data_IF_294137777351
#
_entry.id   IF_294137777351
#
_cell.length_a   1.000
_cell.length_b   1.000
_cell.length_c   1.000
_cell.angle_alpha   90.00
_cell.angle_beta   90.00
_cell.angle_gamma   90.00
#
_symmetry.space_group_name_H-M   'P 1'
#
loop_
_entity.id
_entity.type
_entity.pdbx_description
1 polymer ?
#
# COMPACT_ATOMS: atom_id res chain seq x y z
N UNK A 1 -11.81 -12.53 -12.52
CA UNK A 1 -10.46 -13.20 -13.49
C UNK A 1 -9.55 -11.82 -12.88
N UNK A 2 -8.75 -12.15 -11.36
CA UNK A 2 -7.40 -11.69 -11.64
C UNK A 2 -6.77 -10.88 -12.28
N UNK A 3 -6.20 -9.73 -12.14
CA UNK A 3 -5.60 -9.19 -13.40
C UNK A 3 -3.80 -9.14 -12.85
N UNK A 4 -3.01 -9.71 -13.56
CA UNK A 4 -1.54 -9.58 -13.24
C UNK A 4 -1.32 -8.17 -13.34
N UNK A 5 -0.16 -7.61 -12.29
CA UNK A 5 0.46 -6.51 -12.72
C UNK A 5 1.98 -6.99 -13.52
N UNK A 6 2.56 -5.73 -13.63
CA UNK A 6 3.17 -5.93 -14.77
C UNK A 6 5.19 -5.19 -13.80
N UNK A 7 6.35 -6.21 -13.35
CA UNK A 7 7.37 -5.43 -13.26
C UNK A 7 8.15 -5.22 -14.87
N UNK A 8 8.68 -4.66 -15.76
CA UNK A 8 9.13 -4.32 -16.60
C UNK A 8 10.62 -4.75 -16.09
N UNK A 9 11.35 -5.36 -17.72
CA UNK A 9 12.67 -5.59 -17.72
C UNK A 9 12.67 -5.44 -19.14
N UNK A 10 14.30 -5.91 -19.11
CA UNK A 10 14.50 -5.53 -20.55
C UNK A 10 14.52 -6.38 -21.84
N UNK A 11 13.66 -7.63 -21.28
CA UNK A 11 13.50 -9.18 -22.16
C UNK A 11 11.65 -8.57 -22.66
N UNK A 12 11.42 -8.18 -21.68
CA UNK A 12 9.80 -7.21 -21.73
C UNK A 12 9.64 -6.62 -23.03
N UNK A 13 10.60 -5.26 -22.67
CA UNK A 13 10.44 -4.05 -23.48
C UNK A 13 10.53 -4.48 -24.80
N UNK A 14 11.90 -5.45 -24.79
CA UNK A 14 12.21 -5.70 -26.28
C UNK A 14 10.94 -6.29 -27.31
N UNK A 15 10.70 -7.38 -26.49
CA UNK A 15 9.74 -8.72 -26.90
C UNK A 15 7.98 -7.16 -27.16
N UNK A 16 7.46 -6.76 -26.15
CA UNK A 16 6.19 -6.34 -26.40
C UNK A 16 6.49 -4.65 -26.97
N UNK A 17 7.55 -3.46 -26.54
CA UNK A 17 7.60 -2.94 -27.51
C UNK A 17 8.28 -2.90 -28.38
N UNK A 18 9.81 -3.37 -28.88
CA UNK A 18 10.75 -3.53 -29.80
C UNK A 18 11.72 -2.82 -29.96
N UNK A 19 11.58 -2.03 -28.74
CA UNK A 19 12.70 -1.18 -27.83
C UNK A 19 13.91 -1.67 -27.13
N UNK A 20 14.98 -1.10 -26.82
CA UNK A 20 16.12 -1.48 -25.99
C UNK A 20 15.63 -0.36 -24.35
N UNK A 21 15.90 -1.08 -23.37
CA UNK A 21 15.99 -0.68 -22.19
C UNK A 21 17.09 0.48 -21.94
N UNK A 22 16.80 2.09 -21.14
CA UNK A 22 17.44 3.02 -21.19
C UNK A 22 17.73 2.76 -19.95
N UNK A 23 18.75 3.43 -19.47
CA UNK A 23 19.09 3.64 -18.25
C UNK A 23 18.28 4.52 -17.28
N UNK A 24 17.16 5.59 -17.98
CA UNK A 24 16.75 5.99 -16.98
C UNK A 24 15.43 5.19 -16.74
N UNK A 25 14.91 4.33 -17.46
CA UNK A 25 13.82 3.46 -17.00
C UNK A 25 14.21 2.48 -16.16
N UNK A 26 15.42 2.30 -15.21
CA UNK A 26 15.46 1.59 -14.81
C UNK A 26 15.36 2.85 -13.00
N UNK A 27 15.57 3.64 -13.34
CA UNK A 27 15.08 4.62 -11.93
C UNK A 27 14.12 5.42 -11.84
N UNK A 28 13.38 5.26 -13.35
CA UNK A 28 11.89 5.60 -13.07
C UNK A 28 11.12 4.11 -12.56
N UNK A 29 11.61 3.09 -12.74
CA UNK A 29 10.85 1.76 -12.55
C UNK A 29 11.50 1.37 -11.06
N UNK A 30 12.54 1.50 -10.43
CA UNK A 30 13.02 1.83 -8.67
C UNK A 30 12.10 2.40 -7.84
N UNK A 31 11.54 3.62 -8.54
CA UNK A 31 10.33 4.55 -7.93
C UNK A 31 9.02 4.23 -7.95
N UNK A 32 8.79 2.81 -8.66
CA UNK A 32 7.51 2.55 -8.87
C UNK A 32 6.89 3.25 -10.19
N UNK A 33 7.63 3.72 -11.17
CA UNK A 33 6.99 4.39 -12.19
C UNK A 33 7.08 4.12 -13.02
N UNK A 34 7.24 4.85 -14.63
CA UNK A 34 6.66 3.88 -15.66
C UNK A 34 5.84 3.18 -16.08
N UNK A 35 7.03 1.74 -16.86
CA UNK A 35 5.65 0.51 -17.15
C UNK A 35 5.41 -0.09 -16.04
N UNK A 36 5.38 0.18 -15.14
CA UNK A 36 5.20 -0.64 -13.52
C UNK A 36 3.65 -0.59 -13.39
N UNK A 37 3.43 -2.14 -13.33
CA UNK A 37 2.00 -1.80 -13.47
C UNK A 37 1.48 -3.12 -11.86
N UNK A 38 0.65 -2.41 -11.24
CA UNK A 38 -0.11 -3.12 -10.18
C UNK A 38 -1.54 -2.65 -9.61
N UNK A 39 -2.04 -4.05 -9.37
CA UNK A 39 -3.60 -3.87 -8.82
C UNK A 39 -3.67 -3.65 -7.25
N UNK A 40 -4.62 -2.78 -6.76
CA UNK A 40 -4.86 -2.29 -5.40
C UNK A 40 -4.61 -3.65 -4.31
N UNK A 41 -4.90 -4.93 -4.56
CA UNK A 41 -5.24 -6.03 -3.95
C UNK A 41 -3.57 -6.72 -3.85
N UNK A 42 -2.87 -6.35 -5.14
CA UNK A 42 -0.99 -6.39 -4.70
C UNK A 42 -0.43 -5.58 -4.32
N UNK A 43 -0.68 -4.18 -3.98
CA UNK A 43 0.04 -3.45 -3.09
C UNK A 43 -0.87 -3.58 -1.59
N UNK A 44 -1.62 -3.95 -1.51
CA UNK A 44 -2.38 -4.56 0.28
C UNK A 44 -1.79 -6.06 0.72
N UNK A 45 -1.23 -7.34 -0.44
CA UNK A 45 -0.83 -7.79 -0.23
C UNK A 45 0.77 -7.85 -0.11
N UNK A 46 1.45 -6.89 -0.70
CA UNK A 46 3.34 -6.55 -0.58
C UNK A 46 2.93 -5.54 1.02
N UNK A 47 1.96 -5.22 1.22
CA UNK A 47 2.36 -3.91 2.70
C UNK A 47 1.87 -4.95 3.59
N UNK A 48 1.02 -5.93 3.56
CA UNK A 48 0.84 -6.88 4.53
C UNK A 48 2.43 -7.88 4.77
N UNK A 49 2.91 -8.06 3.94
CA UNK A 49 3.70 -8.79 3.75
C UNK A 49 5.33 -7.78 4.59
N UNK A 50 5.07 -6.49 3.83
CA UNK A 50 5.65 -5.73 4.98
C UNK A 50 5.17 -5.65 6.55
N UNK A 51 4.57 -5.80 6.67
CA UNK A 51 3.89 -5.66 7.79
C UNK A 51 4.03 -6.93 8.97
N UNK A 52 3.75 -7.90 8.78
CA UNK A 52 3.62 -8.95 8.73
C UNK A 52 5.60 -9.56 9.28
N UNK A 53 6.83 -8.65 9.09
CA UNK A 53 8.01 -9.38 9.00
C UNK A 53 8.82 -9.50 7.96
N UNK A 54 8.09 -9.32 6.86
CA UNK A 54 8.44 -9.91 5.53
C UNK A 54 8.53 -11.46 5.44
N UNK A 55 7.12 -12.06 5.66
CA UNK A 55 6.58 -13.45 5.34
C UNK A 55 5.96 -13.33 3.98
N UNK A 56 6.01 -14.37 3.47
CA UNK A 56 4.97 -15.14 2.54
C UNK A 56 3.71 -14.95 3.00
N UNK A 57 2.48 -14.31 2.73
CA UNK A 57 1.16 -15.07 2.87
C UNK A 57 0.68 -14.75 1.37
N UNK A 58 -0.56 -15.79 1.61
CA UNK A 58 -1.45 -15.72 0.25
C UNK A 58 -2.97 -15.09 0.73
N UNK A 59 -3.82 -14.51 0.58
CA UNK A 59 -4.85 -13.60 0.06
C UNK A 59 -6.38 -14.87 -0.20
N UNK A 60 -7.09 -14.64 1.23
CA UNK A 60 -7.74 -15.74 1.01
C UNK A 60 -9.60 -15.02 1.37
N UNK A 61 -10.15 -14.89 0.11
CA UNK A 61 -11.52 -14.47 0.58
C UNK A 61 -12.90 -15.59 1.23
N UNK A 62 -12.31 -17.08 0.91
CA UNK A 62 -13.61 -17.74 1.59
C UNK A 62 -12.25 -18.52 2.97
N UNK A 63 -12.67 -18.70 3.84
CA UNK A 63 -12.59 -19.26 5.52
C UNK A 63 -12.83 -20.71 5.08
N UNK A 64 -11.98 -21.76 4.55
CA UNK A 64 -12.38 -23.13 4.90
C UNK A 64 -11.24 -23.89 5.86
N UNK A 65 -12.07 -23.94 7.04
CA UNK A 65 -11.47 -24.97 8.21
C UNK A 65 -10.62 -26.16 7.30
N UNK A 66 -11.19 -26.98 6.42
CA UNK A 66 -10.59 -28.00 5.95
C UNK A 66 -9.40 -28.30 5.45
N UNK A 67 -8.89 -27.03 4.49
CA UNK A 67 -8.13 -26.35 4.02
C UNK A 67 -6.55 -25.52 4.53
N UNK A 68 -7.20 -25.47 5.53
CA UNK A 68 -6.24 -24.29 6.61
C UNK A 68 -4.55 -25.36 6.59
N UNK A 69 -4.71 -26.40 7.01
CA UNK A 69 -4.05 -27.00 7.63
C UNK A 69 -2.47 -27.60 5.92
N UNK A 70 -2.49 -26.70 5.07
CA UNK A 70 -1.90 -27.09 3.36
C UNK A 70 -1.08 -26.03 3.54
N UNK A 71 -1.08 -25.02 4.18
CA UNK A 71 -0.63 -23.64 4.22
C UNK A 71 0.10 -23.45 5.90
N UNK A 72 0.09 -24.00 6.77
CA UNK A 72 0.89 -24.23 8.22
C UNK A 72 2.45 -24.47 7.69
N UNK A 73 2.81 -25.07 7.17
CA UNK A 73 4.25 -25.88 6.58
C UNK A 73 5.14 -24.14 5.77
N UNK A 74 6.06 -23.47 6.52
CA UNK A 74 6.59 -22.79 5.82
C UNK A 74 6.34 -21.26 5.61
N UNK A 75 6.42 -20.62 7.17
CA UNK A 75 7.01 -19.29 7.09
C UNK A 75 8.30 -18.84 6.04
N UNK A 76 7.92 -18.66 4.82
CA UNK A 76 9.15 -18.58 3.49
C UNK A 76 9.25 -16.78 3.37
N UNK A 77 10.04 -16.61 4.40
CA UNK A 77 10.78 -15.25 4.50
C UNK A 77 10.82 -14.59 2.80
N UNK A 78 10.58 -13.48 2.53
CA UNK A 78 10.63 -13.47 1.07
C UNK A 78 12.01 -12.42 1.22
N UNK A 79 12.46 -12.11 1.97
CA UNK A 79 13.99 -11.31 2.28
C UNK A 79 15.02 -11.68 3.01
N UNK A 80 16.12 -11.68 2.69
CA UNK A 80 17.26 -12.14 2.87
C UNK A 80 18.09 -11.53 4.52
N UNK A 81 17.54 -10.08 5.06
CA UNK A 81 17.80 -9.47 6.04
C UNK A 81 16.65 -8.70 6.55
N UNK A 82 16.34 -9.22 7.69
CA UNK A 82 14.99 -8.81 8.79
C UNK A 82 15.16 -7.23 9.25
N UNK A 83 16.64 -6.67 9.37
CA UNK A 83 16.74 -5.39 9.54
C UNK A 83 16.46 -4.39 8.32
N UNK A 84 16.26 -4.86 7.04
CA UNK A 84 15.75 -4.21 5.77
C UNK A 84 14.39 -4.15 6.33
N UNK A 85 13.74 -5.39 6.58
CA UNK A 85 12.04 -4.94 6.97
C UNK A 85 11.93 -4.21 8.20
N UNK A 86 12.52 -4.28 8.97
CA UNK A 86 12.23 -3.34 9.84
C UNK A 86 12.11 -1.77 9.73
N UNK A 87 13.84 -1.44 8.85
CA UNK A 87 13.87 -0.44 8.48
C UNK A 87 12.74 0.83 8.09
N UNK A 88 12.05 -0.83 6.64
CA UNK A 88 11.13 -0.21 6.12
C UNK A 88 10.04 0.23 6.80
N UNK A 89 9.56 -0.80 7.88
CA UNK A 89 8.47 -0.44 8.81
C UNK A 89 8.76 0.71 9.54
N UNK A 90 9.95 1.01 9.87
CA UNK A 90 9.82 2.45 10.86
C UNK A 90 10.08 3.82 10.02
N UNK A 91 10.83 3.47 8.76
CA UNK A 91 10.50 4.33 7.26
C UNK A 91 8.70 5.43 7.45
N UNK A 92 7.83 4.18 7.28
CA UNK A 92 6.61 3.99 6.76
C UNK A 92 6.23 4.91 8.57
N UNK A 93 6.62 3.71 9.32
CA UNK A 93 6.38 5.03 10.59
C UNK A 93 6.16 6.56 10.79
N UNK A 94 7.62 6.61 10.20
CA UNK A 94 7.63 8.51 10.33
C UNK A 94 7.25 8.86 9.37
N UNK A 95 6.86 8.22 8.17
CA UNK A 95 6.43 8.97 6.95
C UNK A 95 5.09 9.36 7.40
N UNK A 96 4.28 8.68 8.38
CA UNK A 96 2.78 9.10 8.94
C UNK A 96 2.65 9.93 9.82
N UNK A 97 4.06 9.56 10.95
CA UNK A 97 4.10 10.10 12.31
C UNK A 97 4.89 11.18 12.84
N UNK A 98 5.88 11.35 11.84
CA UNK A 98 6.88 12.50 11.88
C UNK A 98 6.31 13.51 11.13
N UNK A 99 7.29 14.97 12.26
CA UNK A 99 6.58 16.33 11.59
C UNK A 99 6.67 16.09 10.04
N UNK A 100 7.97 15.51 9.64
CA UNK A 100 8.12 15.81 8.47
C UNK A 100 7.86 14.53 7.36
N UNK A 101 6.88 13.77 7.93
CA UNK A 101 6.32 12.65 6.75
C UNK A 101 5.00 13.46 5.87
N UNK A 102 5.36 12.72 4.89
CA UNK A 102 4.16 13.20 3.79
C UNK A 102 3.06 12.87 4.31
N UNK A 103 2.47 12.15 4.94
CA UNK A 103 1.27 11.85 6.01
C UNK A 103 1.10 12.31 7.28
N UNK A 104 1.63 13.32 7.61
CA UNK A 104 1.73 13.56 9.16
C UNK A 104 0.07 14.04 9.48
N UNK A 105 -0.42 14.78 8.45
CA UNK A 105 -1.84 15.40 9.15
C UNK A 105 -2.80 14.17 9.36
N UNK A 106 -2.54 12.72 8.88
CA UNK A 106 -3.09 11.89 8.78
C UNK A 106 -2.76 11.07 10.31
N UNK A 107 -1.87 11.41 10.98
CA UNK A 107 -1.55 10.81 12.07
C UNK A 107 -2.54 10.50 13.33
N UNK A 108 -2.56 9.30 13.67
CA UNK A 108 -3.08 9.21 15.29
C UNK A 108 -2.55 9.07 16.13
N UNK A 109 -2.55 9.96 16.81
CA UNK A 109 -1.48 10.04 18.05
C UNK A 109 -1.91 8.97 19.21
N UNK A 110 -3.35 8.00 19.22
CA UNK A 110 -3.54 7.08 20.58
C UNK A 110 -2.88 5.76 19.51
N UNK A 111 -1.94 5.53 20.74
CA UNK A 111 -1.51 4.03 20.29
C UNK A 111 -2.01 3.02 19.59
N UNK A 112 -3.64 2.95 20.45
CA UNK A 112 -4.33 1.58 19.85
C UNK A 112 -4.38 1.77 18.33
N UNK A 113 -4.91 3.16 17.80
CA UNK A 113 -4.83 3.21 16.84
C UNK A 113 -3.88 3.84 15.61
N UNK A 114 -2.54 3.78 16.00
CA UNK A 114 -1.44 4.14 15.32
C UNK A 114 -1.25 3.25 14.34
N UNK A 115 -0.71 3.82 12.96
CA UNK A 115 -0.53 3.14 11.78
C UNK A 115 0.77 3.83 11.48
N UNK A 116 1.61 2.55 10.03
CA UNK A 116 2.41 3.11 9.28
C UNK A 116 1.88 3.29 7.90
N UNK A 117 2.66 4.35 7.18
CA UNK A 117 1.90 4.03 5.69
C UNK A 117 2.72 5.06 5.07
N UNK A 118 2.17 4.89 3.52
CA UNK A 118 3.46 5.25 2.71
C UNK A 118 2.45 5.83 1.70
N UNK A 119 2.57 7.15 1.11
CA UNK A 119 1.96 8.00 -0.08
C UNK A 119 2.63 7.66 -1.45
N UNK A 120 1.09 7.59 -2.44
CA UNK A 120 2.39 7.01 -3.97
C UNK A 120 1.35 8.05 -4.46
N UNK A 121 1.92 8.11 -5.90
CA UNK A 121 1.21 9.02 -7.11
C UNK A 121 1.00 8.23 -8.15
N UNK A 122 0.09 7.62 -8.93
CA UNK A 122 0.42 6.83 -10.21
C UNK A 122 0.34 8.11 -11.30
N UNK A 123 1.01 8.41 -12.09
CA UNK A 123 0.77 9.52 -13.08
C UNK A 123 -0.34 8.44 -14.09
N UNK A 124 -0.86 9.95 -14.77
CA UNK A 124 -2.23 9.26 -15.48
C UNK A 124 -1.53 9.62 -17.07
N UNK A 125 -0.66 10.93 -17.17
CA UNK A 125 -0.24 11.31 -18.30
C UNK A 125 1.66 12.03 -18.26
N UNK A 126 1.86 12.06 -19.87
CA UNK A 126 3.40 12.47 -18.66
C UNK A 126 3.51 13.83 -18.84
N UNK A 127 4.01 14.64 -17.82
CA UNK A 127 4.18 15.96 -17.94
C UNK A 127 5.31 16.66 -18.86
N UNK A 128 5.12 17.44 -19.09
CA UNK A 128 5.91 17.95 -20.27
C UNK A 128 7.05 19.17 -19.40
N UNK A 129 8.12 19.45 -19.73
CA UNK A 129 8.89 20.59 -19.60
C UNK A 129 8.32 22.16 -18.72
N UNK A 130 7.36 22.59 -20.01
CA UNK A 130 6.40 23.69 -19.58
C UNK A 130 5.45 23.12 -18.45
N UNK A 131 5.06 22.07 -18.52
CA UNK A 131 3.93 22.01 -17.14
C UNK A 131 4.55 21.88 -16.03
N UNK A 132 5.67 21.57 -15.91
CA UNK A 132 6.44 21.89 -14.65
C UNK A 132 7.04 23.02 -14.19
N UNK A 133 7.53 24.01 -15.17
CA UNK A 133 7.59 25.25 -14.98
C UNK A 133 6.62 25.95 -14.16
N UNK A 134 4.96 25.09 -14.69
CA UNK A 134 4.00 26.40 -13.98
C UNK A 134 3.54 26.21 -13.03
N UNK A 135 4.09 24.62 -12.18
CA UNK A 135 3.54 24.36 -11.10
C UNK A 135 2.37 24.14 -10.91
N UNK A 136 1.40 23.84 -11.48
CA UNK A 136 -0.13 23.50 -10.92
C UNK A 136 -0.53 23.00 -10.21
N UNK A 137 -1.38 23.63 -9.29
CA UNK A 137 -2.00 23.10 -8.68
C UNK A 137 -3.04 22.06 -8.80
N UNK A 138 -3.33 20.88 -7.95
CA UNK A 138 -3.92 19.66 -8.49
C UNK A 138 -5.47 20.47 -8.91
N UNK A 139 -6.34 21.59 -8.44
CA UNK A 139 -7.44 21.63 -8.82
C UNK A 139 -7.35 22.52 -10.40
N UNK A 140 -6.15 22.70 -10.57
CA UNK A 140 -6.15 23.80 -11.73
C UNK A 140 -5.51 22.49 -13.38
N UNK A 141 -5.17 21.34 -12.96
CA UNK A 141 -5.37 20.47 -13.55
C UNK A 141 -6.85 19.48 -13.37
N UNK A 142 -7.17 19.54 -15.47
CA UNK A 142 -8.55 18.92 -15.71
C UNK A 142 -8.62 17.52 -14.83
N UNK A 143 -9.63 17.35 -14.66
CA UNK A 143 -10.02 16.06 -13.53
C UNK A 143 -9.24 15.12 -13.99
N UNK A 144 -9.48 14.58 -15.22
CA UNK A 144 -9.48 13.29 -15.99
C UNK A 144 -7.74 13.55 -16.40
N UNK A 145 -6.91 14.20 -16.13
CA UNK A 145 -5.74 14.31 -16.48
C UNK A 145 -4.75 14.94 -14.65
N UNK A 146 -5.74 14.53 -14.05
CA UNK A 146 -4.98 14.46 -12.65
C UNK A 146 -4.71 13.26 -12.14
N UNK A 147 -3.07 12.93 -11.55
CA UNK A 147 -2.77 11.64 -11.24
C UNK A 147 -3.58 10.98 -10.14
N UNK A 148 -3.69 9.64 -10.28
CA UNK A 148 -3.81 9.01 -9.01
C UNK A 148 -3.69 9.30 -7.94
N UNK A 149 -4.55 9.29 -6.72
CA UNK A 149 -3.59 9.09 -5.26
C UNK A 149 -3.55 8.41 -4.95
N UNK A 150 -2.76 7.42 -4.13
CA UNK A 150 -2.65 6.46 -3.74
C UNK A 150 -2.34 6.34 -2.28
N UNK A 151 -2.48 4.99 -1.39
CA UNK A 151 -2.01 4.95 0.07
C UNK A 151 -2.14 3.83 0.37
N UNK A 152 -0.97 3.26 0.91
CA UNK A 152 -0.83 1.53 1.45
C UNK A 152 -0.64 2.35 2.66
N UNK A 153 -1.01 1.42 3.74
CA UNK A 153 -0.92 1.59 5.65
C UNK A 153 -1.21 0.25 5.89
N UNK A 154 -0.51 -0.24 7.36
CA UNK A 154 -1.01 -1.29 8.47
C UNK A 154 -1.13 -0.64 9.28
N UNK A 155 -1.60 -1.43 10.30
CA UNK A 155 -2.06 -0.79 11.83
C UNK A 155 -2.76 -2.34 12.43
N UNK A 156 -2.67 -2.24 13.95
CA UNK A 156 -1.98 -0.85 14.67
C UNK A 156 -0.20 -1.41 14.45
N UNK A 157 0.59 -0.07 14.82
CA UNK A 157 1.87 -0.44 14.83
C UNK A 157 2.67 -1.73 15.20
N UNK A 158 2.96 -1.42 16.49
CA UNK A 158 3.41 -2.43 17.17
C UNK A 158 2.70 -3.15 17.15
N UNK A 159 1.39 -4.03 16.81
CA UNK A 159 0.89 -5.11 16.03
C UNK A 159 0.04 -5.17 15.56
N UNK A 160 0.59 -5.00 14.35
CA UNK A 160 -0.12 -5.12 12.60
C UNK A 160 -1.49 -6.23 12.59
N UNK A 161 -2.40 -5.89 12.37
CA UNK A 161 -3.47 -7.04 12.13
C UNK A 161 -4.51 -6.54 10.85
N UNK A 162 -4.31 -5.32 10.62
CA UNK A 162 -4.84 -4.94 9.20
C UNK A 162 -3.48 -4.20 8.00
N UNK A 163 -4.27 -4.24 6.86
CA UNK A 163 -3.41 -3.80 5.89
C UNK A 163 -4.09 -3.12 5.04
N UNK A 164 -3.88 -2.37 4.36
CA UNK A 164 -5.17 -1.23 3.54
C UNK A 164 -4.01 -0.85 2.19
N UNK A 165 -4.94 -0.27 1.56
CA UNK A 165 -4.87 -0.04 -0.23
C UNK A 165 -5.70 0.96 -0.63
N UNK A 166 -5.54 2.11 -0.74
CA UNK A 166 -6.53 3.17 -1.26
C UNK A 166 -6.31 3.74 -2.52
N UNK A 167 -6.88 3.48 -3.35
CA UNK A 167 -6.47 4.10 -4.70
C UNK A 167 -7.62 5.09 -4.82
N UNK A 168 -7.55 6.74 -5.35
CA UNK A 168 -8.18 7.45 -5.77
C UNK A 168 -7.79 8.22 -7.04
N UNK A 169 -9.05 7.31 -8.23
CA UNK A 169 -8.65 7.78 -9.28
C UNK A 169 -9.13 9.40 -9.03
N UNK A 170 -7.82 9.89 -10.24
CA UNK A 170 -7.42 11.53 -10.74
C UNK A 170 -7.68 11.80 -8.82
N UNK A 171 -7.50 11.60 -7.82
CA UNK A 171 -7.29 12.15 -6.79
C UNK A 171 -5.94 13.41 -6.72
N UNK A 172 -4.95 13.11 -7.16
CA UNK A 172 -4.11 14.09 -7.22
C UNK A 172 -2.72 13.68 -5.80
N UNK A 173 -3.29 14.34 -4.84
CA UNK A 173 -2.19 13.67 -3.81
C UNK A 173 -2.42 12.62 -2.88
N UNK A 174 -1.76 11.79 -2.73
CA UNK A 174 -1.59 10.71 -1.12
C UNK A 174 -1.77 10.99 -0.37
N UNK A 175 -0.85 11.75 0.06
CA UNK A 175 -1.37 12.52 1.51
C UNK A 175 -2.68 13.49 2.20
N UNK A 176 -2.62 13.87 0.65
CA UNK A 176 -3.91 15.33 1.13
C UNK A 176 -5.65 14.35 0.99
N UNK A 177 -5.51 13.35 -0.09
CA UNK A 177 -6.77 12.95 -0.23
C UNK A 177 -6.99 11.35 0.25
N UNK A 178 -5.66 10.47 0.09
CA UNK A 178 -5.74 8.66 -0.12
C UNK A 178 -5.72 8.87 1.97
N UNK A 179 -4.68 9.01 2.39
CA UNK A 179 -3.97 9.45 3.93
C UNK A 179 -5.31 9.83 5.05
N UNK A 180 -5.95 10.98 4.91
CA UNK A 180 -6.96 11.28 5.36
C UNK A 180 -8.19 9.88 5.69
N UNK A 181 -8.70 9.30 4.49
CA UNK A 181 -9.36 8.20 4.41
C UNK A 181 -8.63 6.71 5.38
N UNK A 182 -7.47 6.61 4.93
CA UNK A 182 -6.85 5.70 5.69
C UNK A 182 -6.70 5.30 7.67
N UNK A 183 -6.91 7.20 7.93
CA UNK A 183 -7.24 7.40 9.45
C UNK A 183 -8.96 6.72 9.51
N UNK A 184 -9.60 7.37 9.02
CA UNK A 184 -11.06 7.03 9.10
C UNK A 184 -10.97 5.54 9.15
N UNK A 185 -10.46 4.86 8.03
CA UNK A 185 -11.09 3.36 7.90
C UNK A 185 -10.58 2.31 9.04
N UNK A 186 -8.87 3.13 9.29
CA UNK A 186 -8.20 2.78 10.77
C UNK A 186 -9.28 2.50 11.96
N UNK A 187 -9.70 3.68 12.05
CA UNK A 187 -10.72 3.56 13.37
C UNK A 187 -11.59 2.45 13.39
N UNK A 188 -12.65 2.85 12.28
CA UNK A 188 -13.72 2.20 11.85
C UNK A 188 -13.28 0.49 12.02
N UNK A 189 -12.26 0.28 11.52
CA UNK A 189 -11.88 -1.31 11.33
C UNK A 189 -12.01 -1.81 13.15
N UNK A 190 -10.43 -1.23 13.46
CA UNK A 190 -10.44 -1.52 14.58
C UNK A 190 -11.24 -1.80 15.32
N UNK A 191 -12.36 -0.70 15.79
CA UNK A 191 -13.50 -0.40 16.52
C UNK A 191 -14.47 -1.74 16.61
N UNK A 192 -14.73 -1.86 15.27
CA UNK A 192 -15.50 -2.95 15.22
C UNK A 192 -14.67 -4.32 15.05
N UNK A 193 -14.15 -4.53 15.03
CA UNK A 193 -13.13 -5.18 15.28
C UNK A 193 -13.43 -6.11 16.54
N UNK A 194 -13.24 -4.61 17.87
CA UNK A 194 -13.29 -5.00 19.07
C UNK A 194 -15.01 -5.42 19.55
N UNK A 195 -15.65 -4.78 19.16
CA UNK A 195 -17.13 -4.83 19.40
C UNK A 195 -17.49 -6.49 18.60
N UNK A 196 -17.03 -6.68 17.29
CA UNK A 196 -17.15 -8.18 17.06
C UNK A 196 -16.38 -9.64 17.94
N UNK A 197 -15.15 -9.36 18.64
CA UNK A 197 -14.66 -9.95 19.51
C UNK A 197 -15.46 -10.17 20.93
N UNK A 198 -15.88 -9.19 21.38
CA UNK A 198 -16.77 -9.11 22.36
C UNK A 198 -18.14 -10.22 22.03
N UNK A 199 -18.60 -9.74 21.07
CA UNK A 199 -19.98 -10.43 20.76
C UNK A 199 -19.95 -12.06 20.19
N UNK A 200 -18.74 -12.62 19.74
CA UNK A 200 -18.53 -13.29 19.60
C UNK A 200 -17.96 -14.37 20.64
N UNK A 201 -17.38 -14.06 21.80
CA UNK A 201 -16.96 -14.82 22.80
C UNK A 201 -18.18 -15.14 24.09
N UNK A 202 -19.17 -13.91 23.50
CA UNK A 202 -20.60 -14.25 24.50
C UNK A 202 -21.34 -16.03 23.90
N UNK A 203 -21.55 -15.54 22.16
CA UNK A 203 -22.53 -16.59 21.74
C UNK A 203 -21.32 -18.19 22.04
N UNK A 204 -20.03 -18.07 22.28
CA UNK A 204 -19.76 -19.15 22.32
C UNK A 204 -19.66 -19.68 23.65
N UNK A 205 -19.52 -18.81 24.86
CA UNK A 205 -20.06 -19.26 26.29
C UNK A 205 -21.13 -19.63 26.65
N UNK A 206 -22.05 -19.34 25.80
CA UNK A 206 -23.79 -20.08 25.78
C UNK A 206 -24.15 -21.27 24.79
N UNK A 207 -23.63 -22.18 24.75
CA UNK A 207 -23.29 -23.46 23.93
C UNK A 207 -22.61 -24.86 25.19
#
# INVERSE_FOLDING_TARGET
NEKDGLIPNTEWKKNALGQNWYLGETIITGIGQGYMQTTPIQLCLMNAQIANGGYKIYPKIILDDQKQDKYKDKYIKLYKDQKNIQLIQEAMFSSTNEVMGTSYRSRIEDPKYQFAGKTGTAQVKKITAEERELDLKTFEIPYEQRDHALYVAFGPFKHPRYSISIVIEHGGSGGTVAAPLAKKLFKMIIDRHEIRKNFDTNKYLNI
#
